data_IF_494754037852
#
_entry.id   IF_494754037852
#
_cell.length_a   1.000
_cell.length_b   1.000
_cell.length_c   1.000
_cell.angle_alpha   90.00
_cell.angle_beta   90.00
_cell.angle_gamma   90.00
#
_symmetry.space_group_name_H-M   'P 1'
#
loop_
_entity.id
_entity.type
_entity.pdbx_description
1 polymer ?
#
# COMPACT_ATOMS: atom_id res chain seq x y z
N UNK A 1 1.10 -14.24 -22.86
CA UNK A 1 0.95 -13.86 -21.88
C UNK A 1 -0.24 -12.41 -22.47
N UNK A 2 -1.20 -12.17 -21.65
CA UNK A 2 -2.10 -11.18 -21.74
C UNK A 2 -1.10 -9.62 -21.57
N UNK A 3 -0.97 -9.16 -22.39
CA UNK A 3 -0.75 -7.71 -22.10
C UNK A 3 -0.95 -6.80 -21.08
N UNK A 4 -2.68 -7.11 -20.70
CA UNK A 4 -2.98 -6.95 -18.88
C UNK A 4 -1.95 -7.38 -18.04
N UNK A 5 -1.24 -8.38 -18.03
CA UNK A 5 -0.42 -9.24 -17.06
C UNK A 5 0.75 -8.82 -16.83
N UNK A 6 1.62 -8.43 -18.12
CA UNK A 6 3.10 -7.84 -18.26
C UNK A 6 2.47 -6.40 -17.56
N UNK A 7 1.47 -5.68 -17.25
CA UNK A 7 1.23 -4.11 -16.47
C UNK A 7 1.46 -4.44 -15.35
N UNK A 8 1.11 -5.35 -14.93
CA UNK A 8 0.44 -5.38 -13.65
C UNK A 8 2.07 -5.78 -13.29
N UNK A 9 2.79 -7.09 -14.06
CA UNK A 9 4.38 -7.39 -13.29
C UNK A 9 5.35 -5.98 -13.39
N UNK A 10 4.91 -5.27 -14.48
CA UNK A 10 5.92 -4.01 -14.11
C UNK A 10 5.04 -2.69 -13.29
N UNK A 11 4.12 -3.03 -12.99
CA UNK A 11 3.61 -2.08 -11.71
C UNK A 11 4.52 -2.44 -10.65
N UNK A 12 4.46 -3.80 -10.20
CA UNK A 12 4.80 -4.11 -8.85
C UNK A 12 6.23 -4.58 -9.25
N UNK A 13 7.28 -3.77 -10.38
CA UNK A 13 8.68 -3.90 -10.55
C UNK A 13 8.58 -2.56 -9.89
N UNK A 14 8.04 -1.53 -10.56
CA UNK A 14 8.13 -0.11 -10.26
C UNK A 14 7.79 0.30 -9.04
N UNK A 15 6.88 -0.65 -8.29
CA UNK A 15 5.92 -0.27 -6.82
C UNK A 15 7.18 -0.92 -5.61
N UNK A 16 8.07 -1.89 -5.83
CA UNK A 16 9.17 -2.55 -5.27
C UNK A 16 10.52 -1.82 -5.35
N UNK A 17 10.71 -0.78 -6.01
CA UNK A 17 11.91 -0.11 -6.22
C UNK A 17 11.49 1.60 -5.93
N UNK A 18 9.95 1.58 -5.74
CA UNK A 18 9.88 2.93 -5.45
C UNK A 18 10.69 4.09 -4.13
N UNK A 19 11.50 5.18 -5.16
CA UNK A 19 11.68 6.33 -4.39
C UNK A 19 11.47 7.54 -4.81
N UNK A 20 11.80 8.48 -4.16
CA UNK A 20 11.27 9.69 -5.09
C UNK A 20 11.97 10.27 -5.89
N UNK A 21 12.95 9.66 -6.38
CA UNK A 21 13.61 9.90 -7.96
C UNK A 21 13.00 9.28 -9.26
N UNK A 22 12.48 8.22 -8.62
CA UNK A 22 11.82 7.07 -10.10
C UNK A 22 10.85 7.03 -9.53
N UNK A 23 9.60 7.39 -9.25
CA UNK A 23 8.38 7.40 -8.50
C UNK A 23 7.66 7.96 -9.89
N UNK A 24 7.83 8.72 -11.01
CA UNK A 24 7.57 9.05 -11.93
C UNK A 24 7.67 7.53 -13.08
N UNK A 25 7.81 6.19 -12.96
CA UNK A 25 8.04 5.36 -13.19
C UNK A 25 7.31 4.05 -12.89
N UNK A 26 6.55 4.46 -11.58
CA UNK A 26 5.13 4.17 -11.20
C UNK A 26 3.78 4.98 -12.02
N UNK A 27 4.34 6.18 -11.62
CA UNK A 27 3.34 6.63 -12.48
C UNK A 27 2.78 7.29 -13.66
N UNK A 28 3.79 6.30 -14.79
CA UNK A 28 3.81 6.45 -16.03
C UNK A 28 2.67 5.05 -16.21
N UNK A 29 2.66 4.34 -15.34
CA UNK A 29 1.73 2.98 -15.17
C UNK A 29 0.08 3.66 -15.15
N UNK A 30 -0.13 4.76 -14.47
CA UNK A 30 -1.67 4.89 -14.13
C UNK A 30 -2.11 5.53 -14.87
N UNK A 31 -3.46 5.24 -14.60
CA UNK A 31 -4.64 6.10 -15.94
C UNK A 31 -4.62 7.21 -14.95
N UNK A 32 -5.18 8.55 -16.15
CA UNK A 32 -5.49 10.04 -15.32
C UNK A 32 -6.66 9.77 -14.76
N UNK A 33 -7.31 9.01 -14.61
CA UNK A 33 -8.72 8.59 -13.36
C UNK A 33 -8.48 7.53 -12.40
N UNK A 34 -7.26 7.24 -12.07
CA UNK A 34 -7.09 6.14 -11.15
C UNK A 34 -7.93 6.58 -10.04
N UNK A 35 -8.35 5.28 -9.60
CA UNK A 35 -8.56 5.08 -8.24
C UNK A 35 -7.67 5.04 -7.38
N UNK A 36 -7.39 5.50 -6.01
CA UNK A 36 -6.51 4.51 -5.07
C UNK A 36 -7.53 5.02 -3.48
N UNK A 37 -7.90 3.59 -3.30
CA UNK A 37 -7.96 3.78 -2.12
C UNK A 37 -7.28 2.65 -1.04
N UNK A 38 -6.92 2.99 -0.01
CA UNK A 38 -6.15 2.34 1.75
C UNK A 38 -7.24 2.42 2.69
N UNK A 39 -6.55 2.02 4.11
CA UNK A 39 -7.53 2.10 4.97
C UNK A 39 -7.86 3.50 5.19
N UNK A 40 -7.16 4.62 4.93
CA UNK A 40 -7.08 6.09 5.21
C UNK A 40 -7.96 7.03 4.02
N UNK A 41 -7.76 6.35 2.96
CA UNK A 41 -7.69 7.40 1.97
C UNK A 41 -8.55 6.73 0.81
N UNK A 42 -9.44 7.96 0.23
CA UNK A 42 -10.07 7.53 -1.15
C UNK A 42 -10.12 8.54 -1.90
N UNK A 43 -9.63 8.22 -3.11
CA UNK A 43 -8.96 9.42 -3.85
C UNK A 43 -8.93 8.95 -5.34
N UNK A 44 -9.36 10.00 -6.14
CA UNK A 44 -9.72 9.67 -7.58
C UNK A 44 -8.18 10.72 -8.32
N UNK A 45 -7.89 10.37 -9.11
CA UNK A 45 -7.24 10.81 -10.56
C UNK A 45 -5.59 10.94 -9.96
N UNK A 46 -4.86 10.92 -11.27
CA UNK A 46 -3.61 10.57 -11.02
C UNK A 46 -3.00 11.63 -10.04
N UNK A 47 -3.27 13.20 -10.31
CA UNK A 47 -2.72 13.64 -9.27
C UNK A 47 -2.65 13.85 -7.53
N UNK A 48 -3.76 13.39 -7.06
CA UNK A 48 -3.98 12.70 -6.15
C UNK A 48 -3.33 11.35 -5.76
N UNK A 49 -3.66 10.46 -6.82
CA UNK A 49 -2.35 9.31 -6.69
C UNK A 49 -0.87 9.54 -6.28
N UNK A 50 -0.28 10.49 -6.95
CA UNK A 50 0.69 10.90 -6.65
C UNK A 50 1.30 11.50 -5.22
N UNK A 51 -0.07 12.37 -5.26
CA UNK A 51 0.00 13.24 -3.55
C UNK A 51 0.33 12.36 -2.47
N UNK A 52 -0.22 10.99 -2.74
CA UNK A 52 0.14 9.92 -1.69
C UNK A 52 1.01 9.68 -1.12
N UNK A 53 1.52 9.55 -2.86
CA UNK A 53 3.08 9.14 -2.38
C UNK A 53 3.92 10.10 -2.01
N UNK A 54 3.98 10.80 -2.36
CA UNK A 54 5.14 12.52 -1.90
C UNK A 54 4.60 12.44 -0.35
N UNK A 55 3.07 12.54 0.43
CA UNK A 55 2.88 12.19 1.54
C UNK A 55 3.74 11.20 2.76
N UNK A 56 3.53 9.68 1.41
CA UNK A 56 4.27 8.96 2.05
C UNK A 56 5.74 8.99 2.28
N UNK A 57 6.44 9.58 1.29
CA UNK A 57 7.66 10.40 1.59
C UNK A 57 8.00 11.60 2.52
N UNK A 58 7.35 12.44 2.71
CA UNK A 58 7.14 13.37 3.51
C UNK A 58 7.63 12.70 5.41
N UNK A 59 6.28 12.13 5.23
CA UNK A 59 6.38 11.56 6.37
C UNK A 59 6.95 10.49 7.11
N UNK A 60 7.83 9.49 6.12
CA UNK A 60 8.59 8.44 6.49
C UNK A 60 9.64 8.30 6.10
N UNK A 61 11.04 7.60 7.05
CA UNK A 61 12.22 7.69 6.61
C UNK A 61 12.34 6.10 5.88
N UNK A 62 12.96 6.42 4.46
CA UNK A 62 13.38 4.92 4.35
C UNK A 62 12.22 4.37 3.62
N UNK A 63 11.05 4.35 3.54
CA UNK A 63 10.14 3.62 3.43
C UNK A 63 10.12 2.77 2.34
N UNK A 64 9.66 1.09 1.87
CA UNK A 64 10.56 0.12 1.22
C UNK A 64 8.93 -0.73 1.09
N UNK A 65 8.82 -1.27 -0.27
CA UNK A 65 7.38 -2.37 -0.62
C UNK A 65 8.27 -3.18 -0.94
N UNK A 66 8.38 -4.49 -0.38
CA UNK A 66 8.98 -5.91 -0.55
C UNK A 66 7.87 -6.63 -1.55
N UNK A 67 7.81 -6.89 -2.88
CA UNK A 67 6.67 -7.75 -3.51
C UNK A 67 7.61 -9.09 -3.04
N UNK A 68 6.28 -9.57 -2.43
CA UNK A 68 6.53 -11.40 -1.89
C UNK A 68 5.84 -12.39 -2.54
N UNK A 69 4.95 -12.06 -3.60
CA UNK A 69 3.89 -12.72 -4.30
C UNK A 69 3.29 -11.62 -5.42
N UNK A 70 2.83 -12.26 -6.52
CA UNK A 70 2.11 -12.07 -7.23
C UNK A 70 1.26 -12.45 -7.82
N UNK A 71 -0.06 -12.66 -7.72
CA UNK A 71 -0.86 -13.59 -8.28
C UNK A 71 -1.98 -12.43 -9.41
N UNK A 72 -2.35 -13.52 -10.72
CA UNK A 72 -3.27 -12.89 -11.38
C UNK A 72 -4.74 -13.52 -11.80
N UNK A 73 -5.22 -12.19 -12.09
CA UNK A 73 -7.10 -12.98 -12.80
C UNK A 73 -6.75 -12.81 -14.12
N UNK A 74 -7.81 -12.56 -14.35
CA UNK A 74 -8.83 -12.20 -15.97
C UNK A 74 -8.30 -10.69 -16.18
N UNK A 75 -9.12 -9.99 -14.84
CA UNK A 75 -9.04 -8.39 -15.42
C UNK A 75 -7.99 -7.70 -14.01
N UNK A 76 -7.67 -8.73 -13.09
CA UNK A 76 -6.95 -7.38 -12.06
C UNK A 76 -5.31 -8.47 -11.70
N UNK A 77 -4.81 -7.48 -11.03
CA UNK A 77 -3.46 -8.57 -10.31
C UNK A 77 -3.43 -8.04 -8.87
N UNK A 78 -3.07 -9.47 -8.16
CA UNK A 78 -2.93 -9.34 -6.86
C UNK A 78 -1.27 -9.25 -6.16
N UNK A 79 -0.65 -7.69 -5.65
CA UNK A 79 0.75 -7.76 -5.23
C UNK A 79 0.38 -7.91 -3.61
N UNK A 80 1.11 -9.14 -2.99
CA UNK A 80 1.13 -9.14 -1.49
C UNK A 80 2.53 -8.39 -1.40
N UNK A 81 2.75 -7.69 -0.46
CA UNK A 81 3.83 -6.99 0.24
C UNK A 81 3.97 -7.13 1.39
N UNK A 82 5.40 -6.70 2.00
CA UNK A 82 5.96 -6.12 3.61
C UNK A 82 6.15 -4.65 3.38
N UNK A 83 5.99 -3.63 4.05
CA UNK A 83 6.30 -2.31 3.85
C UNK A 83 7.14 -2.16 5.43
N UNK A 84 8.31 -1.64 5.07
CA UNK A 84 9.23 -1.28 5.96
C UNK A 84 9.60 0.32 5.99
N UNK A 85 9.75 0.74 7.37
CA UNK A 85 10.38 2.12 7.39
C UNK A 85 10.22 2.75 8.79
N UNK A 86 10.16 4.03 9.18
CA UNK A 86 10.09 4.79 10.43
C UNK A 86 9.14 5.69 10.15
N UNK A 87 8.23 6.04 10.98
CA UNK A 87 7.70 7.83 10.93
C UNK A 87 8.97 8.92 11.65
N UNK A 88 8.83 9.86 10.63
CA UNK A 88 9.81 10.94 10.91
C UNK A 88 9.83 11.65 12.12
N UNK A 89 7.64 11.88 12.30
CA UNK A 89 7.68 12.45 13.60
C UNK A 89 7.76 11.67 15.07
N UNK A 90 7.43 10.22 14.67
CA UNK A 90 7.66 9.56 15.55
C UNK A 90 8.58 8.42 15.36
N UNK A 91 10.03 8.91 15.39
CA UNK A 91 11.35 8.05 14.82
C UNK A 91 11.71 7.15 15.55
N UNK A 92 10.71 6.53 16.90
CA UNK A 92 11.36 5.49 17.20
C UNK A 92 10.36 4.37 17.01
N UNK A 93 8.92 5.23 15.91
CA UNK A 93 7.66 3.68 15.38
C UNK A 93 8.47 3.83 14.26
N UNK A 94 8.89 1.90 14.39
CA UNK A 94 8.87 1.41 12.66
C UNK A 94 7.84 0.80 12.17
N UNK A 95 7.90 1.05 11.31
CA UNK A 95 6.94 0.54 9.95
C UNK A 95 6.93 -0.44 10.09
N UNK A 96 6.52 -2.05 10.36
CA UNK A 96 6.53 -3.11 9.72
C UNK A 96 5.47 -3.78 9.72
N UNK A 97 4.80 -3.96 8.77
CA UNK A 97 3.15 -4.52 8.47
C UNK A 97 3.02 -5.13 6.76
N UNK A 98 2.67 -6.21 6.52
CA UNK A 98 1.94 -6.80 5.55
C UNK A 98 0.66 -6.44 4.71
N UNK A 99 0.47 -6.64 3.58
CA UNK A 99 -0.64 -6.09 2.62
C UNK A 99 -0.64 -6.85 1.73
N UNK A 100 -2.00 -6.45 0.90
CA UNK A 100 -2.11 -6.66 -0.38
C UNK A 100 -2.38 -5.80 -1.48
N UNK A 101 -2.52 -5.33 -2.37
CA UNK A 101 -2.76 -4.49 -3.18
C UNK A 101 -3.68 -5.08 -4.60
N UNK A 102 -4.73 -5.00 -4.64
CA UNK A 102 -5.42 -5.35 -5.57
C UNK A 102 -4.92 -4.40 -7.02
N UNK A 103 -4.67 -4.55 -8.41
CA UNK A 103 -5.00 -3.44 -9.20
C UNK A 103 -5.86 -3.98 -10.03
N UNK A 104 -6.13 -2.99 -10.92
CA UNK A 104 -7.05 -3.13 -12.17
C UNK A 104 -6.08 -2.45 -13.55
N UNK A 105 -6.30 -3.44 -14.58
CA UNK A 105 -5.83 -2.62 -16.00
C UNK A 105 -6.90 -2.21 -16.85
N UNK A 106 -7.33 -0.98 -16.84
CA UNK A 106 -7.65 -0.73 -18.04
C UNK A 106 -8.03 -1.28 -19.73
N UNK A 107 -8.17 -1.03 -20.80
CA UNK A 107 -8.18 -1.30 -21.78
C UNK A 107 -7.20 -0.59 -22.51
N UNK A 108 -6.99 0.71 -22.07
CA UNK A 108 -5.50 0.90 -23.19
C UNK A 108 -4.13 1.05 -22.33
N UNK A 109 -4.31 -0.28 -21.34
CA UNK A 109 -2.96 -0.71 -20.64
C UNK A 109 -2.56 -0.19 -19.44
N UNK A 110 -3.19 0.59 -19.20
CA UNK A 110 -3.42 1.62 -17.84
C UNK A 110 -3.67 1.06 -16.41
N UNK A 111 -2.70 0.76 -15.08
CA UNK A 111 -3.03 0.97 -14.05
C UNK A 111 -4.66 2.14 -13.87
N UNK A 112 -6.05 1.57 -13.73
CA UNK A 112 -7.12 2.37 -13.87
C UNK A 112 -7.50 2.39 -12.02
N UNK A 113 -6.89 1.20 -11.14
CA UNK A 113 -7.42 0.98 -9.60
C UNK A 113 -6.47 0.25 -9.01
N UNK A 114 -6.33 1.01 -7.83
CA UNK A 114 -5.22 0.83 -7.15
C UNK A 114 -6.12 0.55 -5.39
N UNK A 115 -6.05 -0.40 -4.85
CA UNK A 115 -6.85 -0.75 -3.68
C UNK A 115 -6.05 -1.66 -2.62
N UNK A 116 -5.43 -1.07 -1.69
CA UNK A 116 -4.83 -1.55 -0.51
C UNK A 116 -5.82 -2.13 0.32
N UNK A 117 -5.46 -3.02 1.13
CA UNK A 117 -5.81 -4.39 1.81
C UNK A 117 -4.49 -4.61 2.85
N UNK A 118 -5.05 -3.98 4.40
CA UNK A 118 -3.88 -4.90 5.10
C UNK A 118 -4.74 -3.57 6.30
N UNK A 119 -4.04 -4.69 7.70
CA UNK A 119 -4.98 -4.68 9.04
C UNK A 119 -4.33 -3.37 9.41
N UNK A 120 -4.48 -2.23 9.49
CA UNK A 120 -4.07 -1.00 10.41
C UNK A 120 -4.40 -1.06 11.49
N UNK A 121 -5.07 -1.73 12.33
CA UNK A 121 -5.63 -1.12 13.70
C UNK A 121 -4.47 -2.26 14.39
N UNK A 122 -4.07 -3.35 13.99
CA UNK A 122 -3.22 -4.13 14.59
C UNK A 122 -1.73 -4.03 14.38
N UNK A 123 -1.48 -3.61 12.72
CA UNK A 123 -0.24 -3.61 11.94
C UNK A 123 0.17 -2.17 12.42
N UNK A 124 -0.50 -0.70 12.40
CA UNK A 124 -0.09 0.28 12.68
C UNK A 124 -0.51 0.96 13.97
N UNK A 125 -2.09 1.11 14.29
CA UNK A 125 -2.41 1.99 15.18
C UNK A 125 -2.42 2.09 16.47
N UNK A 126 -2.60 0.69 17.06
CA UNK A 126 -2.07 -0.19 18.20
C UNK A 126 -0.70 0.38 18.85
N UNK A 127 0.12 0.84 17.78
CA UNK A 127 1.90 1.05 17.92
C UNK A 127 2.12 2.27 18.44
N UNK A 128 1.03 3.09 18.03
CA UNK A 128 1.57 4.83 18.15
C UNK A 128 1.31 4.98 19.28
N UNK A 129 1.75 6.21 19.88
CA UNK A 129 1.82 7.08 21.01
C UNK A 129 0.45 7.40 20.94
N UNK A 130 -0.10 7.62 22.21
CA UNK A 130 -1.38 7.81 22.43
C UNK A 130 -2.27 7.23 22.04
N UNK A 131 -2.77 6.81 20.17
CA UNK A 131 -3.48 6.29 19.68
C UNK A 131 -3.65 4.83 20.63
N UNK A 132 -2.57 4.41 20.76
CA UNK A 132 -2.22 2.67 20.88
C UNK A 132 -3.02 2.67 22.07
N UNK A 133 -3.04 3.45 22.91
CA UNK A 133 -3.74 3.14 24.37
C UNK A 133 -4.84 3.12 24.25
N UNK A 134 -5.69 3.86 23.65
CA UNK A 134 -7.14 3.18 22.99
C UNK A 134 -7.26 2.29 21.81
N UNK A 135 -6.60 2.04 21.49
CA UNK A 135 -6.71 0.70 20.13
C UNK A 135 -6.32 -0.69 20.67
N UNK A 136 -5.59 -0.86 22.06
CA UNK A 136 -5.25 -2.01 22.55
C UNK A 136 -6.53 -2.52 23.38
N UNK A 137 -6.86 -1.73 24.01
CA UNK A 137 -8.15 -2.39 24.73
C UNK A 137 -9.18 -2.90 23.53
N UNK A 138 -9.63 -2.12 22.82
CA UNK A 138 -10.50 -2.46 21.79
C UNK A 138 -10.21 -3.68 20.65
N UNK A 139 -8.94 -3.82 20.59
CA UNK A 139 -8.37 -5.08 19.98
C UNK A 139 -8.71 -6.23 20.57
N UNK A 140 -8.33 -5.94 21.64
CA UNK A 140 -8.19 -7.25 23.15
C UNK A 140 -10.08 -7.66 23.41
N UNK A 141 -10.78 -6.73 22.91
CA UNK A 141 -12.21 -7.28 23.03
C UNK A 141 -12.59 -8.60 21.86
N UNK A 142 -11.70 -9.13 21.06
CA UNK A 142 -11.82 -9.31 19.69
C UNK A 142 -10.86 -10.84 19.62
N UNK A 143 -9.77 -10.38 20.86
CA UNK A 143 -8.97 -11.61 21.00
C UNK A 143 -9.49 -13.00 21.41
N UNK A 144 -9.16 -14.12 20.81
CA UNK A 144 -9.30 -15.20 21.80
C UNK A 144 -8.40 -15.47 22.97
N UNK A 145 -8.85 -16.22 24.35
CA UNK A 145 -8.00 -16.19 24.47
C UNK A 145 -8.17 -18.05 24.52
N UNK A 146 -6.84 -18.27 24.48
CA UNK A 146 -6.88 -19.65 24.94
C UNK A 146 -6.90 -20.01 25.37
N UNK A 147 -7.59 -21.67 25.52
CA UNK A 147 -8.45 -22.55 26.56
C UNK A 147 -7.21 -23.28 27.00
N UNK A 148 -6.81 -23.15 27.93
CA UNK A 148 -5.60 -24.02 28.91
C UNK A 148 -6.52 -25.21 28.93
#
# INVERSE_FOLDING_TARGET
MSNKKKVVDQYAIAFSQLTPENAHELYDLVAEDVLFTDPFNYITGKEGFIHVFDHMFDTCTAPKFTITDIAHSRSSGYLRWRMSGRLKNWPHTRLDFEGMTEVTVNDDGKINRHLDHWDSASQLLQHLPLIGVFMRPVLRLFRLTPKS
#
